data_IF_213916203661
#
_entry.id   IF_213916203661
#
_cell.length_a   1.000
_cell.length_b   1.000
_cell.length_c   1.000
_cell.angle_alpha   90.00
_cell.angle_beta   90.00
_cell.angle_gamma   90.00
#
_symmetry.space_group_name_H-M   'P 1'
#
loop_
_entity.id
_entity.type
_entity.pdbx_description
1 polymer ?
#
# COMPACT_ATOMS: atom_id res chain seq x y z
N UNK A 1 8.77 -18.03 23.07
CA UNK A 1 7.96 -17.06 22.94
C UNK A 1 6.77 -16.74 22.19
N UNK A 2 7.34 -16.83 21.27
CA UNK A 2 6.75 -16.94 19.84
C UNK A 2 5.02 -17.68 20.16
N UNK A 3 5.67 -19.43 19.98
CA UNK A 3 4.49 -19.97 20.49
C UNK A 3 3.90 -20.00 21.08
N UNK A 4 3.60 -19.79 22.53
CA UNK A 4 3.13 -19.00 23.76
C UNK A 4 2.00 -17.73 22.99
N UNK A 5 2.78 -16.94 22.64
CA UNK A 5 1.92 -15.76 21.73
C UNK A 5 0.89 -16.17 20.70
N UNK A 6 1.09 -17.40 20.17
CA UNK A 6 0.35 -17.96 19.02
C UNK A 6 -0.92 -19.09 19.44
N UNK A 7 -0.17 -19.81 20.76
CA UNK A 7 -1.60 -20.25 21.29
C UNK A 7 -2.12 -19.77 22.25
N UNK A 8 -2.19 -17.92 22.91
CA UNK A 8 -2.91 -17.26 22.85
C UNK A 8 -3.80 -16.33 21.87
N UNK A 9 -3.74 -16.92 20.52
CA UNK A 9 -4.64 -16.65 19.72
C UNK A 9 -3.99 -15.38 19.16
N UNK A 10 -3.48 -14.94 19.29
CA UNK A 10 -2.59 -13.46 19.31
C UNK A 10 -1.35 -13.60 17.50
N UNK A 11 -1.25 -12.47 17.10
CA UNK A 11 -0.32 -12.43 16.07
C UNK A 11 1.08 -12.11 15.94
N UNK A 12 2.48 -12.65 15.73
CA UNK A 12 3.40 -12.08 15.98
C UNK A 12 3.73 -10.83 15.87
N UNK A 13 3.52 -10.59 14.67
CA UNK A 13 3.64 -8.93 14.71
C UNK A 13 3.49 -7.90 16.10
N UNK A 14 2.72 -8.02 16.44
CA UNK A 14 1.85 -7.72 17.74
C UNK A 14 3.19 -7.85 18.92
N UNK A 15 4.10 -8.89 19.04
CA UNK A 15 5.33 -8.88 20.11
C UNK A 15 5.96 -7.44 19.85
N UNK A 16 5.91 -7.11 18.50
CA UNK A 16 7.06 -6.01 18.35
C UNK A 16 8.33 -6.90 18.68
N UNK A 17 8.97 -7.20 18.20
CA UNK A 17 10.05 -8.46 18.22
C UNK A 17 11.49 -7.22 17.31
N UNK A 18 12.65 -7.53 18.40
CA UNK A 18 13.78 -7.15 17.91
C UNK A 18 14.13 -7.48 16.21
N UNK A 19 15.10 -6.67 15.36
CA UNK A 19 15.83 -7.21 14.14
C UNK A 19 16.50 -8.29 13.94
N UNK A 20 17.11 -8.75 15.25
CA UNK A 20 17.58 -10.02 15.38
C UNK A 20 16.80 -11.44 15.62
N UNK A 21 15.41 -10.67 16.59
CA UNK A 21 15.02 -12.08 16.75
C UNK A 21 13.72 -11.96 15.41
N UNK A 22 13.67 -11.47 14.54
CA UNK A 22 12.92 -11.57 13.16
C UNK A 22 14.20 -12.00 12.53
N UNK A 23 15.20 -11.55 12.27
CA UNK A 23 15.92 -12.75 11.48
C UNK A 23 16.10 -14.12 12.14
N UNK A 24 16.57 -14.35 13.45
CA UNK A 24 15.61 -15.66 13.73
C UNK A 24 15.04 -16.43 13.16
N UNK A 25 13.31 -15.92 13.09
CA UNK A 25 12.47 -16.47 12.65
C UNK A 25 11.66 -16.78 11.02
N UNK A 26 12.98 -15.63 10.75
CA UNK A 26 12.14 -15.00 9.23
C UNK A 26 11.85 -16.51 8.55
N UNK A 27 13.35 -17.33 8.59
CA UNK A 27 12.50 -18.84 7.59
C UNK A 27 11.50 -19.91 7.97
N UNK A 28 10.41 -19.09 8.77
CA UNK A 28 9.31 -19.33 8.77
C UNK A 28 8.21 -18.84 8.02
N UNK A 29 8.32 -18.13 7.78
CA UNK A 29 7.92 -16.71 6.62
C UNK A 29 6.27 -17.08 7.35
N UNK A 30 6.15 -16.73 8.80
CA UNK A 30 5.20 -16.82 9.53
C UNK A 30 3.82 -15.33 9.05
N UNK A 31 2.86 -16.08 8.98
CA UNK A 31 1.02 -15.42 8.06
C UNK A 31 1.20 -14.04 9.09
N UNK A 32 1.24 -14.33 10.33
CA UNK A 32 1.53 -13.81 11.82
C UNK A 32 2.71 -13.04 11.78
N UNK A 33 3.41 -12.70 11.13
CA UNK A 33 4.38 -11.64 11.48
C UNK A 33 4.16 -10.68 10.08
N UNK A 34 2.99 -10.79 9.41
CA UNK A 34 2.87 -9.91 8.27
C UNK A 34 1.74 -8.44 8.76
N UNK A 35 2.22 -7.92 7.69
CA UNK A 35 1.47 -6.22 8.02
C UNK A 35 0.00 -6.52 7.21
N UNK A 36 -1.33 -6.11 8.15
CA UNK A 36 -2.41 -7.12 7.64
C UNK A 36 -2.89 -5.38 7.22
N UNK A 37 -3.74 -5.52 5.94
CA UNK A 37 -4.96 -4.07 5.54
C UNK A 37 -6.33 -4.86 5.76
N UNK A 38 -7.23 -4.45 6.34
CA UNK A 38 -8.63 -5.04 6.05
C UNK A 38 -9.12 -4.60 5.13
N UNK A 39 -9.65 -4.70 4.10
CA UNK A 39 -11.02 -4.25 3.18
C UNK A 39 -12.83 -4.81 3.48
N UNK A 40 -13.53 -4.13 3.85
CA UNK A 40 -14.63 -4.33 4.15
C UNK A 40 -15.55 -4.09 2.82
N UNK A 41 -15.56 -5.14 2.38
CA UNK A 41 -16.35 -4.83 1.32
C UNK A 41 -18.23 -4.79 1.68
N UNK A 42 -18.62 -3.76 1.35
CA UNK A 42 -20.32 -3.54 1.51
C UNK A 42 -20.84 -3.14 -0.06
N UNK A 43 -22.41 -3.26 0.51
CA UNK A 43 -23.13 -3.48 -0.77
C UNK A 43 -23.37 -1.54 -0.65
N UNK A 44 -23.88 -1.52 -1.98
CA UNK A 44 -23.97 -0.01 -2.68
C UNK A 44 -24.35 0.96 -1.79
N UNK A 45 -25.52 0.72 -0.73
CA UNK A 45 -26.28 1.85 -0.02
C UNK A 45 -25.40 1.60 0.97
N UNK A 46 -24.52 1.01 1.65
CA UNK A 46 -23.68 1.27 2.49
C UNK A 46 -22.44 1.33 2.17
N UNK A 47 -22.02 2.41 1.09
CA UNK A 47 -20.71 2.28 0.65
C UNK A 47 -19.97 4.08 1.31
N UNK A 48 -20.46 4.28 1.65
CA UNK A 48 -20.11 5.64 2.21
C UNK A 48 -20.33 5.83 3.39
N UNK A 49 -21.78 4.83 4.50
CA UNK A 49 -21.47 4.54 5.52
C UNK A 49 -20.48 3.56 6.47
N UNK A 50 -20.60 2.78 5.56
CA UNK A 50 -20.50 1.15 5.70
C UNK A 50 -21.92 0.86 6.16
N UNK A 51 -21.69 -0.71 7.21
CA UNK A 51 -22.64 -1.09 7.60
C UNK A 51 -22.26 -1.61 8.86
N UNK A 52 -23.20 -2.86 9.64
CA UNK A 52 -22.83 -2.88 11.22
C UNK A 52 -21.89 -4.23 11.08
N UNK A 53 -21.69 -4.93 9.85
CA UNK A 53 -20.38 -5.45 9.69
C UNK A 53 -18.77 -4.85 9.40
N UNK A 54 -19.32 -3.84 9.06
CA UNK A 54 -17.81 -3.21 8.90
C UNK A 54 -17.88 -2.40 9.85
N UNK A 55 -18.79 -1.83 10.55
CA UNK A 55 -18.39 -1.41 11.89
C UNK A 55 -18.27 -2.04 13.38
N UNK A 56 -18.46 -3.51 12.68
CA UNK A 56 -17.63 -4.65 14.21
C UNK A 56 -16.52 -4.62 13.69
N UNK A 57 -16.36 -4.67 12.27
CA UNK A 57 -14.65 -5.03 11.87
C UNK A 57 -13.88 -3.82 12.37
N UNK A 58 -14.06 -2.61 12.12
CA UNK A 58 -13.00 -1.79 12.62
C UNK A 58 -13.23 -1.57 14.06
N UNK A 59 -14.06 -2.04 14.92
CA UNK A 59 -14.21 -2.06 16.02
C UNK A 59 -12.73 -3.64 17.07
N UNK A 60 -13.36 -4.33 15.98
CA UNK A 60 -12.42 -5.05 16.31
C UNK A 60 -11.18 -5.54 16.47
N UNK A 61 -11.03 -4.40 15.45
CA UNK A 61 -9.32 -4.37 15.04
C UNK A 61 -8.59 -3.01 15.36
N UNK A 62 -9.61 -1.85 15.60
CA UNK A 62 -9.02 -1.03 16.20
C UNK A 62 -8.12 -0.78 17.05
N UNK A 63 -7.58 -1.80 17.95
CA UNK A 63 -6.19 -1.80 18.81
C UNK A 63 -5.19 -2.47 17.87
N UNK A 64 -5.27 -3.01 17.19
CA UNK A 64 -4.30 -3.40 16.23
C UNK A 64 -3.40 -2.88 15.30
N UNK A 65 -3.66 -1.18 15.90
CA UNK A 65 -3.56 -0.30 14.86
C UNK A 65 -3.53 -0.50 12.81
N UNK A 66 -4.35 -1.35 12.68
CA UNK A 66 -4.07 -1.84 11.39
C UNK A 66 -5.33 -0.81 10.45
N UNK A 67 -5.46 -0.60 9.52
CA UNK A 67 -6.21 0.33 8.44
C UNK A 67 -7.62 -0.64 7.97
N UNK A 68 -8.60 -0.42 7.91
CA UNK A 68 -9.95 -0.69 7.61
C UNK A 68 -10.67 0.05 6.24
N UNK A 69 -10.37 -0.62 5.29
CA UNK A 69 -10.86 0.24 3.81
C UNK A 69 -12.24 -0.05 3.75
N UNK A 70 -13.24 0.56 3.60
CA UNK A 70 -14.53 0.20 3.30
C UNK A 70 -14.36 0.53 1.61
N UNK A 71 -15.38 -0.41 0.90
CA UNK A 71 -15.39 -0.36 -0.39
C UNK A 71 -16.75 -0.91 -0.85
N UNK A 72 -16.64 -0.80 -2.10
CA UNK A 72 -17.95 -1.43 -2.54
C UNK A 72 -16.89 -2.15 -3.97
N UNK A 73 -17.02 -3.46 -3.90
CA UNK A 73 -15.92 -4.03 -5.21
C UNK A 73 -17.20 -3.90 -7.01
N UNK A 74 -18.40 -4.14 -6.02
CA UNK A 74 -19.49 -4.00 -7.69
C UNK A 74 -19.23 -2.80 -8.37
N UNK A 75 -18.84 -1.58 -7.39
CA UNK A 75 -18.96 -0.49 -8.25
C UNK A 75 -17.12 0.19 -8.49
N UNK A 76 -16.79 -0.86 -7.83
CA UNK A 76 -15.15 -0.35 -8.86
C UNK A 76 -15.24 -1.48 -9.80
N UNK A 77 -15.62 -2.25 -10.45
CA UNK A 77 -15.58 -3.26 -11.34
C UNK A 77 -16.35 -2.60 -12.04
N UNK A 78 -17.61 -1.58 -12.36
CA UNK A 78 -18.13 -0.70 -13.40
C UNK A 78 -17.30 0.34 -13.58
N UNK A 79 -16.47 1.06 -12.87
CA UNK A 79 -15.41 1.84 -12.73
C UNK A 79 -14.02 1.67 -13.34
N UNK A 80 -14.30 0.41 -13.19
CA UNK A 80 -12.61 -0.01 -14.49
C UNK A 80 -13.06 -0.64 -15.49
N UNK A 81 -14.41 -0.56 -16.21
CA UNK A 81 -14.85 -0.71 -17.53
C UNK A 81 -14.87 0.41 -18.26
N UNK A 82 -14.81 1.45 -17.63
CA UNK A 82 -14.81 2.68 -18.85
C UNK A 82 -13.08 3.26 -19.12
N UNK A 83 -13.49 2.78 -19.99
CA UNK A 83 -12.17 3.34 -21.20
C UNK A 83 -12.70 4.95 -21.41
N UNK A 84 -13.45 5.59 -21.37
CA UNK A 84 -13.51 7.39 -21.76
C UNK A 84 -13.44 7.89 -19.95
N UNK A 85 -11.75 8.61 -19.89
CA UNK A 85 -11.85 8.96 -18.66
C UNK A 85 -12.98 10.52 -18.29
N UNK A 86 -13.80 11.06 -19.11
CA UNK A 86 -15.17 11.87 -18.86
C UNK A 86 -15.95 10.89 -18.48
N UNK A 87 -16.36 9.60 -18.89
CA UNK A 87 -17.75 8.79 -18.51
C UNK A 87 -17.01 8.57 -17.27
N UNK A 88 -16.02 7.98 -17.01
CA UNK A 88 -15.56 7.69 -15.36
C UNK A 88 -16.25 8.74 -14.59
N UNK A 89 -15.60 10.06 -15.10
CA UNK A 89 -15.53 11.21 -14.09
C UNK A 89 -16.96 11.69 -13.63
N UNK A 90 -18.28 11.33 -14.56
CA UNK A 90 -19.65 11.40 -14.05
C UNK A 90 -20.07 10.61 -13.40
N UNK A 91 -19.49 9.26 -13.92
CA UNK A 91 -19.92 8.07 -13.16
C UNK A 91 -19.33 8.53 -11.57
N UNK A 92 -18.59 8.85 -11.32
CA UNK A 92 -18.17 9.24 -10.09
C UNK A 92 -18.55 9.78 -9.05
N UNK A 93 -19.38 11.38 -9.92
CA UNK A 93 -19.58 12.67 -9.84
C UNK A 93 -21.46 11.80 -9.31
N UNK A 94 -21.26 10.84 -10.00
CA UNK A 94 -23.53 10.43 -9.46
C UNK A 94 -23.09 9.59 -8.47
N UNK A 95 -21.86 8.98 -7.79
CA UNK A 95 -21.84 8.20 -6.76
C UNK A 95 -21.22 8.90 -5.33
N UNK A 96 -20.84 10.58 -5.91
CA UNK A 96 -20.26 11.28 -5.12
C UNK A 96 -19.01 10.51 -4.11
N UNK A 97 -18.40 9.90 -5.12
CA UNK A 97 -16.76 9.47 -4.98
C UNK A 97 -15.19 10.95 -5.43
N UNK A 98 -14.70 10.46 -4.34
CA UNK A 98 -13.70 11.80 -4.82
C UNK A 98 -12.38 11.16 -5.28
N UNK A 99 -12.25 9.90 -5.06
CA UNK A 99 -11.29 8.85 -5.17
C UNK A 99 -11.89 7.55 -5.45
N UNK A 100 -11.56 6.56 -6.72
CA UNK A 100 -11.67 4.99 -6.48
C UNK A 100 -11.41 4.40 -5.18
N UNK A 101 -12.14 3.53 -5.06
CA UNK A 101 -11.36 3.01 -3.48
C UNK A 101 -10.19 1.72 -4.39
N UNK A 102 -9.96 1.68 -5.15
CA UNK A 102 -8.80 0.79 -5.43
C UNK A 102 -7.78 1.72 -5.48
N UNK A 103 -7.43 3.05 -5.73
CA UNK A 103 -6.65 3.88 -5.44
C UNK A 103 -6.20 4.06 -4.01
N UNK A 104 -7.44 4.49 -3.13
CA UNK A 104 -7.04 4.47 -1.53
C UNK A 104 -6.21 3.04 -1.50
N UNK A 105 -6.83 1.74 -1.58
CA UNK A 105 -6.41 0.64 -1.58
C UNK A 105 -5.09 0.37 -1.65
N UNK A 106 -4.30 1.55 -2.78
CA UNK A 106 -3.07 1.15 -3.52
C UNK A 106 -2.35 2.36 -2.45
N UNK A 107 -2.90 3.25 -2.48
CA UNK A 107 -2.04 4.47 -1.47
C UNK A 107 -1.73 3.29 -0.06
N UNK A 108 -2.68 3.10 0.86
CA UNK A 108 -2.95 2.43 2.07
C UNK A 108 -1.83 1.33 2.36
N UNK A 109 -1.62 0.56 1.10
CA UNK A 109 -0.85 -0.83 0.89
C UNK A 109 0.76 0.04 0.74
N UNK A 110 0.69 0.77 -0.26
CA UNK A 110 2.44 1.30 0.31
C UNK A 110 2.65 1.99 1.47
N UNK A 111 1.78 2.68 2.02
CA UNK A 111 1.82 3.22 3.26
C UNK A 111 2.31 2.08 4.48
N UNK A 112 1.38 1.16 4.37
CA UNK A 112 1.54 -0.07 5.45
C UNK A 112 3.03 -0.92 5.05
N UNK A 113 3.04 -0.95 3.79
CA UNK A 113 4.61 -1.14 3.53
C UNK A 113 5.86 -0.63 3.76
N UNK A 114 5.43 0.71 3.92
CA UNK A 114 6.28 1.81 3.94
C UNK A 114 6.99 2.05 2.82
N UNK A 115 6.43 2.03 1.75
CA UNK A 115 7.08 1.93 0.08
C UNK A 115 6.95 3.29 -0.61
N UNK A 116 7.58 3.71 -1.55
CA UNK A 116 7.46 5.04 -1.98
C UNK A 116 7.94 4.53 -3.31
N UNK A 117 7.63 5.77 -4.10
CA UNK A 117 8.45 5.46 -5.84
C UNK A 117 8.73 6.69 -6.05
N UNK A 118 9.88 6.07 -7.09
CA UNK A 118 10.67 7.25 -7.87
C UNK A 118 10.70 6.69 -9.84
N UNK A 119 10.81 7.80 -10.12
CA UNK A 119 10.87 7.45 -12.00
C UNK A 119 12.26 7.68 -12.03
N UNK A 120 12.53 7.08 -13.34
CA UNK A 120 13.88 7.45 -14.56
C UNK A 120 12.84 7.85 -15.43
N UNK A 121 13.60 8.85 -15.52
CA UNK A 121 13.17 9.14 -17.78
C UNK A 121 14.20 9.21 -18.27
N UNK A 122 14.91 8.56 -19.03
CA UNK A 122 15.60 8.46 -20.41
C UNK A 122 15.00 7.99 -21.85
N UNK A 123 16.05 8.45 -22.42
CA UNK A 123 16.02 8.68 -23.95
C UNK A 123 15.32 7.23 -24.42
N UNK A 124 15.21 6.34 -23.93
CA UNK A 124 15.22 4.65 -24.06
C UNK A 124 13.73 4.21 -23.65
N UNK A 125 13.49 4.82 -22.12
CA UNK A 125 11.91 4.01 -21.81
C UNK A 125 12.03 4.99 -20.29
N UNK A 126 10.41 5.26 -20.01
CA UNK A 126 10.06 5.90 -18.72
C UNK A 126 10.19 4.80 -17.55
N UNK A 127 10.44 4.79 -16.47
CA UNK A 127 10.43 3.74 -15.61
C UNK A 127 9.92 3.77 -14.20
N UNK A 128 8.57 3.71 -13.56
CA UNK A 128 8.55 3.76 -12.11
C UNK A 128 9.37 2.47 -11.45
N UNK A 129 10.35 2.93 -10.26
CA UNK A 129 10.59 2.21 -9.50
C UNK A 129 10.49 2.38 -7.75
N UNK A 130 10.43 1.23 -7.36
CA UNK A 130 9.63 1.33 -5.75
C UNK A 130 10.49 0.99 -4.78
N UNK A 131 10.59 1.47 -3.99
CA UNK A 131 11.91 1.60 -3.13
C UNK A 131 11.41 1.74 -1.67
N UNK A 132 11.96 1.36 -0.37
CA UNK A 132 11.37 1.69 1.02
C UNK A 132 11.62 3.36 1.32
N UNK A 133 10.80 3.56 2.07
CA UNK A 133 10.44 5.11 2.11
C UNK A 133 11.68 5.26 3.51
N UNK A 134 12.36 6.28 3.34
CA UNK A 134 13.95 6.93 3.62
C UNK A 134 14.83 6.31 3.26
N UNK A 135 15.03 5.47 1.81
CA UNK A 135 16.24 4.85 1.68
C UNK A 135 17.34 5.97 0.68
N UNK A 136 17.95 6.07 1.04
CA UNK A 136 19.46 7.18 0.57
C UNK A 136 19.70 6.97 -0.68
N UNK A 137 20.02 7.63 -1.68
CA UNK A 137 20.48 7.49 -3.40
C UNK A 137 20.93 6.74 -3.75
N UNK A 138 22.09 6.02 -2.82
CA UNK A 138 22.71 4.67 -3.35
C UNK A 138 22.32 3.54 -3.09
N UNK A 139 20.99 3.15 -2.09
CA UNK A 139 20.34 2.52 -1.50
C UNK A 139 18.89 2.38 -2.99
N UNK A 140 18.41 3.33 -3.15
CA UNK A 140 17.58 3.65 -4.17
C UNK A 140 17.66 3.41 -5.41
N UNK A 141 19.46 3.66 -6.11
CA UNK A 141 19.89 2.85 -7.27
C UNK A 141 20.38 1.80 -7.32
N UNK A 142 20.37 0.73 -5.88
CA UNK A 142 20.25 -0.63 -6.16
C UNK A 142 18.90 -1.35 -7.12
N UNK A 143 18.08 -0.38 -6.54
CA UNK A 143 16.58 -1.80 -7.57
C UNK A 143 17.15 -1.50 -9.11
N UNK A 144 17.46 -0.17 -9.51
CA UNK A 144 17.85 -0.16 -11.16
C UNK A 144 18.81 -1.28 -11.30
N UNK A 145 19.93 -1.11 -10.16
CA UNK A 145 21.16 -2.80 -10.88
C UNK A 145 22.02 -2.61 -9.65
N UNK A 146 21.94 -3.67 -9.14
CA UNK A 146 22.86 -3.99 -8.00
C UNK A 146 24.18 -3.48 -8.07
N UNK A 147 24.78 -2.91 -8.79
CA UNK A 147 26.44 -2.57 -9.11
C UNK A 147 26.11 -1.35 -8.95
N UNK A 148 24.94 -0.57 -9.02
CA UNK A 148 24.59 0.82 -8.38
C UNK A 148 24.58 1.39 -7.17
N UNK A 149 24.30 0.50 -6.12
CA UNK A 149 25.01 1.37 -4.62
C UNK A 149 26.03 1.32 -4.45
N UNK A 150 27.21 0.10 -4.87
CA UNK A 150 28.51 0.64 -4.73
C UNK A 150 28.96 1.57 -5.44
N UNK A 151 28.57 1.21 -7.01
CA UNK A 151 29.22 2.50 -7.93
C UNK A 151 28.55 4.12 -7.86
N UNK A 152 27.58 4.16 -7.27
CA UNK A 152 27.05 5.87 -6.96
C UNK A 152 27.94 6.71 -7.02
N UNK A 153 27.77 7.64 -7.65
CA UNK A 153 28.58 8.76 -7.61
C UNK A 153 27.61 10.06 -7.30
N UNK A 154 26.68 10.42 -8.34
CA UNK A 154 25.91 11.36 -7.90
C UNK A 154 24.47 10.97 -8.96
N UNK A 155 23.05 11.84 -8.63
CA UNK A 155 22.08 11.66 -9.60
C UNK A 155 21.92 12.97 -9.97
N UNK A 156 20.98 13.39 -10.94
CA UNK A 156 20.39 14.61 -11.09
C UNK A 156 18.70 13.91 -11.05
N UNK A 157 18.31 15.41 -10.33
CA UNK A 157 17.01 14.32 -9.89
C UNK A 157 15.83 16.02 -9.90
N UNK A 158 14.91 15.90 -10.58
CA UNK A 158 13.83 17.10 -10.66
C UNK A 158 12.66 16.50 -9.82
N UNK A 159 11.94 17.94 -9.55
CA UNK A 159 10.81 17.58 -8.96
C UNK A 159 9.60 16.71 -9.87
N UNK A 160 8.95 16.10 -9.21
CA UNK A 160 8.20 15.40 -10.48
C UNK A 160 6.92 16.63 -11.47
N UNK A 161 6.67 17.09 -10.27
CA UNK A 161 5.60 18.77 -11.03
C UNK A 161 6.54 19.14 -12.00
N UNK A 162 7.59 19.64 -11.30
CA UNK A 162 8.35 20.51 -12.63
C UNK A 162 8.84 19.43 -13.66
N UNK A 163 9.13 17.93 -13.82
CA UNK A 163 9.23 17.49 -15.40
C UNK A 163 7.89 17.31 -15.77
N UNK A 164 6.59 17.39 -15.49
CA UNK A 164 5.52 17.52 -16.10
C UNK A 164 5.36 18.99 -16.74
N UNK A 165 6.00 20.14 -16.14
CA UNK A 165 5.63 21.24 -16.78
C UNK A 165 6.17 21.70 -17.69
N UNK A 166 7.61 21.38 -17.75
CA UNK A 166 8.64 21.52 -18.96
C UNK A 166 9.15 20.23 -20.02
#
# INVERSE_FOLDING_TARGET
>A
QCKKHLEEGKNIISLGLSKEDKSAIADLFLLTDKHILYVANVDEASMHTGNKYSAALIEAVKNEGNEVIVMTNAIEAQIAEFENPEDKAMFMEEYKMVEPALDRLIHSTYKLLNLSTYFTAGVQEVRAWTIEKGWKAPQAASVIHTDFEKGFIKAEVIAYDDFLKY
#
